data_IF_880966892252
#
_entry.id   IF_880966892252
#
_cell.length_a   1.000
_cell.length_b   1.000
_cell.length_c   1.000
_cell.angle_alpha   90.00
_cell.angle_beta   90.00
_cell.angle_gamma   90.00
#
_symmetry.space_group_name_H-M   'P 1'
#
loop_
_entity.id
_entity.type
_entity.pdbx_description
1 polymer ?
#
# COMPACT_ATOMS: atom_id res chain seq x y z
N UNK A 1 52.15 -15.52 -67.50
CA UNK A 1 50.36 -16.13 -67.45
C UNK A 1 50.69 -16.77 -66.37
N UNK A 2 50.15 -16.70 -65.36
CA UNK A 2 49.75 -17.77 -63.96
C UNK A 2 48.73 -17.26 -63.36
N UNK A 3 48.03 -17.92 -62.94
CA UNK A 3 46.46 -17.62 -63.05
C UNK A 3 46.32 -17.56 -61.35
N UNK A 4 45.33 -17.05 -60.80
CA UNK A 4 45.22 -16.05 -59.99
C UNK A 4 43.81 -17.53 -59.17
N UNK A 5 44.18 -17.69 -58.22
CA UNK A 5 43.32 -18.60 -57.10
C UNK A 5 42.77 -18.15 -55.85
N UNK A 6 41.49 -18.67 -55.44
CA UNK A 6 40.67 -17.25 -54.76
C UNK A 6 41.03 -17.77 -53.58
N UNK A 7 40.92 -16.42 -52.86
CA UNK A 7 40.70 -16.45 -51.13
C UNK A 7 39.80 -17.26 -50.55
N UNK A 8 40.65 -18.14 -49.45
CA UNK A 8 39.29 -18.72 -48.47
C UNK A 8 39.12 -18.18 -47.34
N UNK A 9 37.95 -16.78 -47.61
CA UNK A 9 37.41 -16.71 -46.49
C UNK A 9 37.50 -17.36 -45.36
N UNK A 10 37.71 -17.83 -44.59
CA UNK A 10 36.89 -18.58 -43.24
C UNK A 10 36.96 -17.47 -42.10
N UNK A 11 36.03 -16.77 -41.87
CA UNK A 11 35.20 -15.79 -41.34
C UNK A 11 34.56 -17.01 -39.60
N UNK A 12 35.60 -16.63 -38.60
CA UNK A 12 34.97 -16.18 -37.35
C UNK A 12 34.38 -17.40 -36.67
N UNK A 13 34.91 -18.86 -36.45
CA UNK A 13 33.96 -19.82 -35.87
C UNK A 13 34.70 -20.09 -34.42
N UNK A 14 35.77 -19.14 -34.17
CA UNK A 14 36.76 -19.04 -32.75
C UNK A 14 36.16 -18.59 -31.41
N UNK A 15 34.80 -17.97 -31.60
CA UNK A 15 34.28 -17.07 -30.38
C UNK A 15 33.45 -18.07 -29.28
N UNK A 16 32.73 -18.61 -29.70
CA UNK A 16 31.30 -19.38 -28.70
C UNK A 16 32.10 -20.90 -28.12
N UNK A 17 32.82 -21.11 -28.16
CA UNK A 17 33.90 -22.03 -27.81
C UNK A 17 34.55 -22.25 -26.91
N UNK A 18 35.51 -20.68 -26.88
CA UNK A 18 36.33 -20.08 -25.91
C UNK A 18 35.30 -19.17 -24.33
N UNK A 19 34.34 -18.51 -25.08
CA UNK A 19 33.34 -18.19 -24.38
C UNK A 19 32.66 -19.35 -23.15
N UNK A 20 32.70 -20.36 -23.88
CA UNK A 20 32.14 -21.37 -23.17
C UNK A 20 32.95 -22.05 -22.39
N UNK A 21 34.42 -22.26 -22.56
CA UNK A 21 34.89 -22.60 -21.90
C UNK A 21 35.53 -21.16 -20.83
N UNK A 22 36.17 -20.31 -20.48
CA UNK A 22 36.13 -19.31 -19.81
C UNK A 22 34.60 -18.96 -18.77
N UNK A 23 33.49 -19.73 -19.73
CA UNK A 23 32.15 -19.47 -18.62
C UNK A 23 32.48 -20.77 -17.62
N UNK A 24 32.75 -21.78 -17.99
CA UNK A 24 33.02 -23.10 -16.87
C UNK A 24 34.06 -23.10 -16.20
N UNK A 25 35.29 -22.46 -16.97
CA UNK A 25 36.20 -22.47 -15.64
C UNK A 25 36.37 -21.01 -14.48
N UNK A 26 35.16 -20.07 -14.39
CA UNK A 26 34.76 -19.58 -12.96
C UNK A 26 34.64 -20.50 -12.34
N UNK A 27 35.51 -20.53 -10.98
CA UNK A 27 35.24 -20.83 -9.70
C UNK A 27 33.77 -20.61 -9.15
N UNK A 28 32.73 -21.68 -8.54
CA UNK A 28 32.12 -22.05 -8.32
C UNK A 28 31.47 -20.74 -7.17
N UNK A 29 30.76 -20.07 -7.08
CA UNK A 29 30.43 -18.34 -6.16
C UNK A 29 30.41 -19.29 -4.88
N UNK A 30 31.27 -18.58 -4.15
CA UNK A 30 30.99 -18.73 -2.64
C UNK A 30 29.63 -19.47 -1.90
N UNK A 31 28.80 -20.00 -1.62
CA UNK A 31 27.51 -19.99 -1.39
C UNK A 31 27.73 -19.89 0.39
N UNK A 32 26.43 -19.27 0.57
CA UNK A 32 26.08 -19.06 2.09
C UNK A 32 25.25 -20.09 2.83
N UNK A 33 26.12 -21.13 3.17
CA UNK A 33 25.64 -22.29 3.78
C UNK A 33 25.05 -21.88 5.08
N UNK A 34 24.70 -20.62 5.70
CA UNK A 34 23.76 -20.46 6.93
C UNK A 34 21.71 -20.54 6.61
N UNK A 35 21.65 -21.78 7.00
CA UNK A 35 20.22 -21.69 7.07
C UNK A 35 19.21 -21.13 7.63
N UNK A 36 20.17 -20.58 9.01
CA UNK A 36 19.14 -19.23 9.97
C UNK A 36 19.29 -18.44 9.38
N UNK A 37 20.02 -17.61 8.45
CA UNK A 37 20.62 -16.38 8.06
C UNK A 37 19.31 -16.36 6.75
N UNK A 38 19.51 -17.34 6.09
CA UNK A 38 18.23 -17.28 4.96
C UNK A 38 16.60 -17.60 5.32
N UNK A 39 16.59 -18.42 6.37
CA UNK A 39 15.12 -18.55 6.67
C UNK A 39 14.36 -16.91 7.81
N UNK A 40 15.58 -16.84 8.46
CA UNK A 40 15.42 -15.28 9.25
C UNK A 40 15.39 -14.00 8.29
N UNK A 41 15.88 -14.35 7.05
CA UNK A 41 15.76 -12.56 5.87
C UNK A 41 14.87 -13.41 5.17
N UNK A 42 14.31 -14.62 4.92
CA UNK A 42 12.82 -14.93 3.98
C UNK A 42 12.04 -14.54 5.39
N UNK A 43 11.74 -15.05 6.73
CA UNK A 43 10.54 -14.02 7.78
C UNK A 43 10.61 -12.48 7.77
N UNK A 44 11.53 -11.86 7.28
CA UNK A 44 12.18 -10.37 7.64
C UNK A 44 11.30 -9.82 6.24
N UNK A 45 11.46 -10.33 5.23
CA UNK A 45 10.79 -10.12 3.77
C UNK A 45 9.34 -10.50 3.60
N UNK A 46 9.02 -11.59 4.54
CA UNK A 46 7.79 -12.22 4.51
C UNK A 46 6.65 -10.97 5.42
N UNK A 47 7.57 -10.40 5.94
CA UNK A 47 6.56 -9.80 7.40
C UNK A 47 6.51 -8.41 6.47
N UNK A 48 7.56 -7.83 6.09
CA UNK A 48 7.64 -6.49 5.04
C UNK A 48 6.21 -6.90 3.98
N UNK A 49 6.01 -7.87 3.64
CA UNK A 49 4.77 -8.13 2.48
C UNK A 49 3.79 -8.26 3.18
N UNK A 50 3.49 -8.49 4.41
CA UNK A 50 2.19 -9.08 4.76
C UNK A 50 2.35 -7.08 5.37
N UNK A 51 2.77 -6.62 5.99
CA UNK A 51 2.73 -5.44 6.23
C UNK A 51 2.64 -4.47 5.50
N UNK A 52 2.65 -4.62 4.15
CA UNK A 52 2.45 -3.63 3.07
C UNK A 52 1.18 -4.37 2.89
N UNK A 53 0.94 -5.28 2.64
CA UNK A 53 -0.54 -6.13 1.97
C UNK A 53 -1.85 -5.60 2.73
N UNK A 54 -1.90 -5.16 4.43
CA UNK A 54 -2.20 -4.59 5.59
C UNK A 54 -2.42 -3.01 5.37
N UNK A 55 -1.66 -2.76 5.33
CA UNK A 55 -1.05 -1.14 4.81
C UNK A 55 -2.07 -1.10 3.08
N UNK A 56 -1.48 -1.12 2.58
CA UNK A 56 -2.57 -0.88 1.16
C UNK A 56 -4.22 -1.66 0.83
N UNK A 57 -4.47 -2.40 2.08
CA UNK A 57 -5.72 -2.92 2.15
C UNK A 57 -5.58 -4.06 0.63
N UNK A 58 -4.70 -4.72 0.31
CA UNK A 58 -4.84 -5.53 -0.93
C UNK A 58 -5.04 -7.12 -0.71
N UNK A 59 -4.47 -7.75 -1.54
CA UNK A 59 -4.55 -9.28 -1.71
C UNK A 59 -3.52 -9.95 -1.98
N UNK A 60 -2.26 -9.45 -2.33
CA UNK A 60 -0.69 -9.64 -2.57
C UNK A 60 -0.23 -10.68 -2.14
N UNK A 61 -0.51 -10.65 -0.65
CA UNK A 61 0.34 -11.90 0.34
C UNK A 61 -0.31 -13.24 0.23
N UNK A 62 -1.55 -13.14 -0.59
CA UNK A 62 -2.12 -14.70 -1.11
C UNK A 62 -1.58 -15.28 -1.31
N UNK A 63 -0.91 -14.55 -3.07
CA UNK A 63 0.22 -14.97 -3.86
C UNK A 63 1.56 -15.18 -3.41
N UNK A 64 1.92 -14.05 -2.98
CA UNK A 64 3.55 -13.76 -2.73
C UNK A 64 4.38 -14.16 -1.35
N UNK A 65 3.64 -14.81 -0.31
CA UNK A 65 3.97 -15.32 1.19
C UNK A 65 4.23 -16.84 0.26
N UNK A 66 3.52 -17.70 -0.26
CA UNK A 66 3.42 -19.03 -0.69
C UNK A 66 4.49 -19.12 -2.02
N UNK A 67 4.77 -17.84 -2.91
CA UNK A 67 5.74 -17.78 -3.65
C UNK A 67 7.17 -17.75 -3.54
N UNK A 68 7.89 -16.66 -2.47
CA UNK A 68 8.17 -16.51 -1.30
C UNK A 68 8.80 -17.54 -0.86
N UNK A 69 8.02 -18.52 0.02
CA UNK A 69 8.45 -19.66 0.61
C UNK A 69 9.44 -20.92 -0.02
N UNK A 70 8.36 -20.85 -1.46
CA UNK A 70 8.65 -21.83 -3.10
C UNK A 70 9.90 -21.64 -3.43
N UNK A 71 10.33 -20.46 -3.30
CA UNK A 71 11.84 -19.77 -4.38
C UNK A 71 12.74 -20.09 -3.04
N UNK A 72 12.49 -19.93 -2.07
CA UNK A 72 13.38 -19.86 -1.07
C UNK A 72 13.79 -21.31 -0.66
N UNK A 73 12.86 -22.76 -0.94
CA UNK A 73 13.18 -23.63 -0.87
C UNK A 73 14.00 -24.42 -1.91
N UNK A 74 13.63 -23.88 -3.58
CA UNK A 74 13.83 -23.86 -4.53
C UNK A 74 15.48 -23.46 -4.65
N UNK A 75 15.69 -22.39 -4.02
CA UNK A 75 17.09 -21.56 -3.97
C UNK A 75 17.96 -22.41 -3.12
N UNK A 76 17.27 -23.01 -1.90
CA UNK A 76 17.99 -23.85 -1.28
C UNK A 76 18.75 -24.94 -2.46
N UNK A 77 17.80 -26.03 -2.65
CA UNK A 77 18.12 -27.03 -3.52
C UNK A 77 18.91 -26.81 -4.49
N UNK A 78 18.99 -25.94 -5.49
CA UNK A 78 19.88 -25.67 -6.71
C UNK A 78 20.56 -24.98 -5.51
N UNK A 79 21.31 -24.60 -5.11
CA UNK A 79 21.88 -23.32 -4.84
C UNK A 79 23.54 -24.04 -5.03
N UNK A 80 24.10 -24.94 -5.18
CA UNK A 80 24.88 -26.08 -5.95
C UNK A 80 24.85 -26.09 -7.21
N UNK A 81 23.84 -25.72 -8.24
CA UNK A 81 23.79 -25.70 -9.51
C UNK A 81 23.79 -24.60 -10.50
N UNK A 82 24.13 -24.68 -11.76
CA UNK A 82 24.23 -23.79 -12.41
C UNK A 82 23.67 -23.57 -13.58
N UNK A 83 22.44 -23.38 -13.12
CA UNK A 83 21.16 -23.66 -13.85
C UNK A 83 21.05 -21.77 -14.29
N UNK A 84 21.64 -22.08 -15.77
CA UNK A 84 21.43 -20.77 -16.47
C UNK A 84 19.99 -20.42 -17.18
N UNK A 85 19.44 -21.36 -17.32
CA UNK A 85 17.65 -21.18 -17.74
C UNK A 85 16.88 -20.44 -16.64
N UNK A 86 17.14 -21.25 -15.63
CA UNK A 86 16.52 -20.39 -14.32
C UNK A 86 16.83 -18.93 -14.13
N UNK A 87 18.33 -18.71 -14.68
CA UNK A 87 18.72 -16.73 -14.49
C UNK A 87 18.09 -16.11 -15.72
N UNK A 88 17.89 -17.18 -16.32
CA UNK A 88 17.20 -16.19 -18.68
C UNK A 88 15.66 -16.54 -17.59
N UNK A 89 14.98 -16.92 -17.12
CA UNK A 89 13.47 -17.01 -16.25
C UNK A 89 13.45 -15.82 -15.52
N UNK A 90 14.08 -15.77 -14.77
CA UNK A 90 14.13 -15.05 -13.69
C UNK A 90 14.20 -13.35 -14.17
N UNK A 91 15.37 -13.16 -15.15
CA UNK A 91 15.40 -12.03 -15.73
C UNK A 91 14.41 -11.72 -16.71
N UNK A 92 13.57 -12.58 -17.37
CA UNK A 92 12.68 -12.37 -18.43
C UNK A 92 11.49 -12.43 -17.57
N UNK A 93 11.10 -12.24 -16.45
CA UNK A 93 10.10 -12.54 -15.84
C UNK A 93 9.90 -10.59 -14.32
N UNK A 94 11.56 -10.49 -14.99
CA UNK A 94 11.57 -9.29 -13.86
C UNK A 94 11.75 -7.83 -14.68
N UNK A 95 11.76 -7.94 -16.23
CA UNK A 95 11.26 -7.35 -16.96
C UNK A 95 10.07 -7.56 -17.22
N UNK A 96 8.89 -7.98 -17.49
CA UNK A 96 8.25 -8.63 -17.70
C UNK A 96 7.32 -7.60 -16.31
N UNK A 97 7.76 -7.52 -15.33
CA UNK A 97 7.31 -7.09 -13.69
C UNK A 97 7.44 -5.68 -13.94
N UNK A 98 8.67 -4.92 -14.86
CA UNK A 98 8.68 -3.24 -14.63
C UNK A 98 7.71 -3.03 -16.27
N UNK A 99 7.73 -3.98 -17.12
CA UNK A 99 6.70 -3.38 -17.93
C UNK A 99 5.08 -3.37 -17.37
N UNK A 100 4.76 -4.45 -16.80
CA UNK A 100 3.76 -4.07 -15.87
C UNK A 100 3.26 -2.99 -15.08
N UNK A 101 4.47 -2.78 -14.10
CA UNK A 101 4.59 -1.59 -13.84
C UNK A 101 4.80 -0.12 -14.34
N UNK A 102 5.23 -0.07 -15.51
CA UNK A 102 4.89 1.17 -16.57
C UNK A 102 3.26 1.35 -17.44
N UNK A 103 2.32 0.05 -17.56
CA UNK A 103 1.57 -0.16 -17.99
C UNK A 103 0.70 0.64 -17.17
N UNK A 104 0.66 0.18 -15.63
CA UNK A 104 0.22 0.31 -14.05
C UNK A 104 0.63 1.92 -13.72
N UNK A 105 1.69 2.27 -14.33
CA UNK A 105 2.38 3.59 -13.58
C UNK A 105 1.20 4.53 -14.60
N UNK A 106 1.24 4.31 -15.86
CA UNK A 106 0.24 5.08 -16.72
C UNK A 106 -0.89 5.35 -16.75
N UNK A 107 -1.64 3.93 -15.68
CA UNK A 107 -3.21 4.03 -15.18
C UNK A 107 -3.14 5.34 -13.76
N UNK A 108 -2.00 4.95 -13.58
CA UNK A 108 -2.48 5.44 -11.81
C UNK A 108 -1.31 6.62 -11.48
N UNK A 109 -1.20 7.54 -12.54
CA UNK A 109 0.03 8.98 -12.68
C UNK A 109 0.09 9.34 -10.83
N UNK A 110 -0.37 9.49 -9.95
CA UNK A 110 -0.70 10.03 -9.04
C UNK A 110 -0.58 9.40 -7.89
N UNK A 111 -1.01 8.30 -7.75
CA UNK A 111 -0.77 7.09 -6.14
C UNK A 111 0.48 6.07 -6.94
N UNK A 112 1.72 6.75 -6.93
CA UNK A 112 3.18 5.94 -7.26
C UNK A 112 3.05 4.68 -6.26
N UNK A 113 3.03 4.77 -5.12
CA UNK A 113 3.00 4.32 -3.95
C UNK A 113 2.86 3.25 -3.99
N UNK A 114 1.07 2.60 -4.26
CA UNK A 114 0.95 1.52 -4.00
C UNK A 114 1.09 0.60 -5.89
N UNK A 115 1.70 1.14 -6.69
CA UNK A 115 2.50 0.24 -8.00
C UNK A 115 3.82 0.44 -7.86
N UNK A 116 4.32 1.05 -6.76
CA UNK A 116 5.66 0.91 -6.89
C UNK A 116 6.04 -0.27 -5.99
N UNK A 117 5.49 -0.48 -4.90
CA UNK A 117 4.64 -1.74 -3.67
C UNK A 117 4.61 -3.20 -4.72
N UNK A 118 3.88 -3.29 -5.92
CA UNK A 118 3.61 -4.10 -6.29
C UNK A 118 4.65 -4.42 -6.71
N UNK A 119 5.47 -3.74 -7.95
CA UNK A 119 6.65 -3.67 -8.19
C UNK A 119 7.78 -4.51 -7.45
N UNK A 120 8.02 -3.91 -6.00
CA UNK A 120 8.68 -4.26 -5.58
C UNK A 120 8.64 -5.82 -4.97
N UNK A 121 7.37 -5.74 -4.41
CA UNK A 121 6.91 -7.77 -4.17
C UNK A 121 7.12 -8.30 -5.16
N UNK A 122 7.12 -8.04 -6.13
CA UNK A 122 7.28 -8.95 -8.16
C UNK A 122 8.49 -9.49 -7.57
N UNK A 123 9.66 -8.32 -7.66
CA UNK A 123 10.88 -8.40 -7.61
C UNK A 123 11.60 -9.19 -6.73
N UNK A 124 11.04 -9.02 -5.36
CA UNK A 124 11.16 -9.31 -4.52
C UNK A 124 11.33 -11.04 -4.49
N UNK A 125 9.89 -11.44 -4.93
CA UNK A 125 9.49 -12.68 -5.20
C UNK A 125 10.80 -13.91 -6.42
N UNK A 126 10.19 -12.89 -7.52
CA UNK A 126 11.35 -13.16 -8.31
C UNK A 126 13.13 -13.54 -8.17
N UNK A 127 13.28 -12.38 -7.20
CA UNK A 127 14.58 -12.55 -6.81
C UNK A 127 14.59 -13.79 -6.03
N UNK A 128 14.14 -14.11 -5.03
CA UNK A 128 13.55 -15.19 -4.32
C UNK A 128 14.43 -16.53 -4.64
N UNK A 129 14.31 -16.56 -6.42
CA UNK A 129 13.86 -17.96 -6.70
C UNK A 129 15.60 -17.86 -6.97
N UNK A 130 16.60 -17.01 -7.05
CA UNK A 130 18.00 -17.28 -6.79
C UNK A 130 18.70 -16.44 -5.93
N UNK A 131 19.10 -17.22 -4.98
CA UNK A 131 20.13 -16.05 -3.75
C UNK A 131 21.20 -17.20 -3.56
N UNK A 132 21.77 -17.60 -4.62
CA UNK A 132 23.22 -18.89 -4.13
C UNK A 132 24.24 -17.76 -3.19
N UNK A 133 23.87 -16.24 -3.17
CA UNK A 133 25.35 -15.99 -3.06
C UNK A 133 24.72 -15.01 -1.84
N UNK A 134 26.01 -14.91 -0.65
CA UNK A 134 25.44 -14.35 0.94
C UNK A 134 24.89 -12.95 0.18
N UNK A 135 26.03 -11.90 -0.84
CA UNK A 135 25.17 -10.34 -1.16
C UNK A 135 24.05 -10.60 -1.56
N UNK A 136 23.30 -11.43 -2.31
CA UNK A 136 22.31 -11.37 -2.82
C UNK A 136 21.04 -11.80 -1.18
N UNK A 137 21.55 -12.36 -0.37
CA UNK A 137 20.59 -12.04 0.84
C UNK A 137 20.84 -10.55 1.63
N UNK A 138 21.50 -9.98 1.01
CA UNK A 138 22.48 -8.79 1.35
C UNK A 138 21.22 -7.88 0.80
N UNK A 139 20.95 -7.89 -0.67
CA UNK A 139 19.47 -7.17 -1.44
C UNK A 139 18.31 -7.70 -0.92
N UNK A 140 18.03 -8.53 -0.82
CA UNK A 140 16.95 -9.32 0.02
C UNK A 140 16.54 -8.39 1.36
N UNK A 141 17.58 -8.33 2.22
CA UNK A 141 17.68 -7.39 3.63
C UNK A 141 16.77 -5.94 3.04
N UNK A 142 17.73 -5.33 2.29
CA UNK A 142 17.39 -3.91 2.01
C UNK A 142 16.05 -3.66 0.97
N UNK A 143 15.50 -4.64 0.49
CA UNK A 143 13.92 -4.66 -0.36
C UNK A 143 13.09 -4.80 0.90
N UNK A 144 13.49 -5.79 2.10
CA UNK A 144 12.41 -5.97 3.06
C UNK A 144 12.11 -4.64 3.74
N UNK A 145 13.32 -3.76 3.97
CA UNK A 145 13.44 -2.78 4.34
C UNK A 145 12.58 -1.59 3.87
N UNK A 146 12.87 -1.62 2.22
CA UNK A 146 11.67 -0.51 1.64
C UNK A 146 10.71 -0.99 2.05
N UNK A 147 9.98 -2.52 1.92
CA UNK A 147 8.78 -2.42 2.18
C UNK A 147 7.93 -2.11 3.20
N UNK A 148 8.45 -2.15 4.17
CA UNK A 148 8.57 -1.56 5.37
C UNK A 148 8.51 -0.38 5.79
N UNK A 149 9.14 0.34 4.74
CA UNK A 149 9.48 1.76 4.51
C UNK A 149 7.71 2.08 3.53
N UNK A 150 7.56 1.47 2.75
CA UNK A 150 6.30 1.81 1.86
C UNK A 150 5.15 1.69 2.36
N UNK A 151 5.33 0.66 3.55
CA UNK A 151 3.81 0.07 4.11
C UNK A 151 3.56 1.29 5.50
N UNK A 152 4.68 1.97 5.77
CA UNK A 152 4.38 2.44 6.60
C UNK A 152 3.77 4.34 6.05
N UNK A 153 4.34 4.44 5.22
CA UNK A 153 3.15 5.66 4.11
C UNK A 153 1.72 5.31 3.65
N UNK A 154 1.55 4.14 3.26
CA UNK A 154 0.11 3.73 2.73
C UNK A 154 -0.56 3.09 4.50
N UNK A 155 0.04 2.90 5.48
CA UNK A 155 -0.63 2.59 6.48
C UNK A 155 -1.51 4.01 7.16
N UNK A 156 -2.45 3.16 7.66
CA UNK A 156 -3.73 3.93 8.29
C UNK A 156 -4.32 3.44 9.69
N UNK A 157 -3.69 2.48 10.19
CA UNK A 157 -4.01 2.07 11.45
C UNK A 157 -3.09 1.98 12.45
N UNK A 158 -2.99 1.49 13.32
CA UNK A 158 -2.19 1.37 14.45
C UNK A 158 -1.61 -0.60 14.82
N UNK A 159 -2.18 -1.06 13.59
CA UNK A 159 -1.68 -2.40 13.57
C UNK A 159 -0.75 -2.26 12.82
N UNK A 160 0.00 -1.85 11.70
CA UNK A 160 1.19 -1.31 11.36
C UNK A 160 2.40 -1.28 12.44
N UNK A 161 2.38 -0.69 13.37
CA UNK A 161 3.06 -0.79 14.82
C UNK A 161 3.38 -1.97 15.01
N UNK A 162 2.33 -2.76 15.05
CA UNK A 162 2.69 -3.86 15.45
C UNK A 162 3.78 -5.15 14.19
N UNK A 163 2.98 -4.65 13.39
CA UNK A 163 4.01 -5.38 12.56
C UNK A 163 5.75 -4.69 12.43
N UNK A 164 5.61 -3.32 11.96
CA UNK A 164 7.47 -2.97 12.50
C UNK A 164 8.33 -3.43 13.77
N UNK A 165 7.38 -3.14 14.94
CA UNK A 165 7.90 -4.22 16.10
C UNK A 165 8.39 -5.67 15.51
N UNK A 166 7.59 -6.47 14.92
CA UNK A 166 7.78 -8.02 14.39
C UNK A 166 8.97 -7.73 13.88
N UNK A 167 8.78 -6.80 12.36
CA UNK A 167 9.95 -6.79 11.67
C UNK A 167 11.41 -6.71 12.26
N UNK A 168 11.46 -5.38 13.27
CA UNK A 168 12.91 -5.40 13.93
C UNK A 168 13.42 -5.93 14.96
N UNK A 169 12.17 -6.97 15.65
CA UNK A 169 12.83 -8.40 16.47
C UNK A 169 13.22 -9.27 15.09
N UNK A 170 13.21 -9.62 14.31
CA UNK A 170 13.53 -10.50 12.80
C UNK A 170 14.54 -9.81 12.45
N UNK A 171 14.95 -8.36 11.86
CA UNK A 171 16.10 -7.71 11.90
C UNK A 171 17.21 -7.19 12.49
N UNK A 172 17.15 -7.34 14.02
CA UNK A 172 18.14 -7.38 14.38
C UNK A 172 18.95 -8.79 14.52
N UNK A 173 18.45 -10.32 14.72
CA UNK A 173 19.35 -11.16 14.69
C UNK A 173 19.77 -11.56 13.62
N UNK A 174 18.96 -10.96 12.08
CA UNK A 174 19.69 -11.28 11.13
C UNK A 174 20.56 -10.12 10.58
N UNK A 175 20.69 -9.33 11.70
CA UNK A 175 21.82 -8.09 11.07
C UNK A 175 22.74 -8.61 11.65
N UNK A 176 22.84 -9.19 13.16
CA UNK A 176 24.08 -9.81 13.41
C UNK A 176 24.92 -11.36 13.10
N UNK A 177 23.85 -11.89 12.31
CA UNK A 177 24.55 -13.04 11.67
C UNK A 177 24.56 -12.59 10.18
N UNK A 178 24.71 -11.96 9.22
CA UNK A 178 25.21 -11.28 8.24
C UNK A 178 26.41 -10.81 8.98
N UNK A 179 26.62 -9.56 10.06
CA UNK A 179 27.80 -8.87 10.55
C UNK A 179 28.80 -10.19 10.91
N UNK A 180 28.38 -11.03 11.58
CA UNK A 180 29.17 -12.24 12.36
C UNK A 180 29.46 -12.81 10.43
N UNK A 181 28.65 -13.23 9.79
CA UNK A 181 29.16 -14.43 8.49
C UNK A 181 30.03 -13.39 7.36
N UNK A 182 30.07 -11.54 7.54
CA UNK A 182 31.21 -10.75 6.61
C UNK A 182 32.71 -11.41 7.29
N UNK A 183 32.86 -11.43 9.13
CA UNK A 183 34.27 -11.60 9.46
C UNK A 183 34.55 -12.64 9.41
N UNK A 184 34.00 -14.19 8.65
CA UNK A 184 34.27 -15.69 8.82
C UNK A 184 34.89 -16.12 9.87
N UNK A 185 34.61 -15.44 11.14
CA UNK A 185 34.69 -15.97 12.31
C UNK A 185 33.86 -17.39 12.44
N UNK A 186 33.31 -18.08 11.46
CA UNK A 186 32.33 -18.96 10.84
C UNK A 186 32.75 -20.21 10.76
N UNK A 187 34.01 -20.73 10.34
CA UNK A 187 34.20 -21.91 10.65
C UNK A 187 33.99 -22.90 11.16
N UNK A 188 33.73 -23.04 12.70
CA UNK A 188 33.19 -23.77 13.81
C UNK A 188 31.96 -23.22 14.24
N UNK A 189 31.28 -22.39 14.00
CA UNK A 189 29.81 -22.01 14.63
C UNK A 189 28.68 -22.45 13.90
N UNK A 190 29.07 -23.28 12.82
CA UNK A 190 27.75 -23.59 11.55
C UNK A 190 26.71 -25.00 12.20
N UNK A 191 27.20 -25.76 13.00
CA UNK A 191 26.30 -26.85 13.38
C UNK A 191 25.71 -26.32 14.70
N UNK A 192 26.00 -25.39 15.45
CA UNK A 192 25.37 -24.88 17.09
C UNK A 192 23.79 -24.85 16.86
N UNK A 193 23.06 -25.07 17.92
CA UNK A 193 21.44 -24.19 18.12
C UNK A 193 21.62 -23.42 18.44
N UNK A 194 20.47 -22.36 18.27
CA UNK A 194 20.41 -20.89 19.35
C UNK A 194 21.45 -20.01 19.95
N UNK A 195 21.57 -21.53 21.26
CA UNK A 195 22.35 -21.20 22.40
C UNK A 195 23.60 -20.54 21.88
N UNK A 196 24.33 -21.51 21.28
CA UNK A 196 26.33 -22.32 21.30
C UNK A 196 26.23 -20.22 20.31
N UNK A 197 25.13 -19.90 19.12
CA UNK A 197 26.02 -18.85 18.38
C UNK A 197 25.72 -17.52 19.24
N UNK A 198 25.58 -17.65 20.69
CA UNK A 198 25.96 -16.40 21.57
C UNK A 198 25.06 -15.40 21.09
N UNK A 199 23.96 -15.28 20.49
CA UNK A 199 22.18 -14.65 20.34
C UNK A 199 21.92 -14.42 21.93
N UNK A 200 22.41 -13.71 22.89
CA UNK A 200 22.58 -13.38 24.08
C UNK A 200 20.76 -12.46 23.94
N UNK A 201 19.78 -13.03 24.26
CA UNK A 201 18.42 -12.60 24.08
C UNK A 201 18.13 -11.49 24.96
N UNK A 202 19.38 -11.27 26.05
CA UNK A 202 19.35 -9.89 26.53
C UNK A 202 20.06 -8.99 26.16
N UNK A 203 21.02 -8.98 25.44
CA UNK A 203 21.81 -8.05 24.69
C UNK A 203 20.71 -7.95 23.62
N UNK A 204 19.70 -8.86 22.27
CA UNK A 204 19.20 -8.07 21.87
C UNK A 204 17.82 -7.44 22.27
N UNK A 205 17.24 -7.93 23.06
CA UNK A 205 16.17 -6.91 23.75
C UNK A 205 16.67 -5.91 24.53
N UNK A 206 18.20 -5.47 24.78
CA UNK A 206 18.83 -4.54 24.94
C UNK A 206 18.99 -3.51 24.06
N UNK A 207 19.45 -3.91 22.61
CA UNK A 207 19.40 -3.30 21.37
C UNK A 207 18.28 -2.59 20.63
N UNK A 208 17.21 -3.92 21.28
CA UNK A 208 15.80 -3.25 21.16
C UNK A 208 15.13 -2.41 21.60
N UNK A 209 15.39 -2.25 22.77
CA UNK A 209 14.62 -1.33 23.74
C UNK A 209 16.08 0.17 23.33
N UNK A 210 16.80 -0.28 23.21
CA UNK A 210 17.94 1.07 22.59
C UNK A 210 17.20 1.90 21.52
N UNK A 211 17.02 1.35 20.07
CA UNK A 211 16.44 0.99 18.80
C UNK A 211 15.09 2.17 18.84
N UNK A 212 14.57 1.68 19.83
CA UNK A 212 12.77 1.82 20.34
C UNK A 212 13.39 3.28 20.95
N UNK A 213 14.02 3.33 21.87
CA UNK A 213 13.74 4.84 22.48
C UNK A 213 14.62 5.82 21.93
N UNK A 214 15.71 5.34 21.35
CA UNK A 214 16.47 6.33 20.62
C UNK A 214 15.31 6.78 19.51
N UNK A 215 14.92 6.18 18.58
CA UNK A 215 13.47 6.06 17.33
C UNK A 215 12.44 7.40 17.96
N UNK A 216 12.23 6.90 19.18
CA UNK A 216 11.06 7.65 19.67
C UNK A 216 11.36 9.36 20.55
N UNK A 217 12.60 9.31 20.93
CA UNK A 217 12.88 10.61 21.37
C UNK A 217 13.43 11.52 19.71
N UNK A 218 13.63 10.45 19.00
CA UNK A 218 13.98 11.54 18.09
C UNK A 218 12.84 12.03 17.11
N UNK A 219 11.44 10.98 17.41
CA UNK A 219 10.04 11.53 16.78
C UNK A 219 9.98 12.59 17.50
N UNK A 220 9.80 12.23 18.84
CA UNK A 220 9.46 13.64 20.06
C UNK A 220 9.87 14.76 19.37
N UNK A 221 11.92 14.95 19.10
CA UNK A 221 11.93 16.46 19.45
C UNK A 221 12.06 16.74 17.79
N UNK A 222 11.16 15.70 16.59
CA UNK A 222 11.53 16.31 15.33
C UNK A 222 10.57 17.54 15.03
N UNK A 223 10.71 18.33 14.60
CA UNK A 223 9.69 19.58 14.49
C UNK A 223 8.88 19.14 13.41
N UNK A 224 7.04 19.08 13.32
CA UNK A 224 6.46 18.15 12.77
C UNK A 224 6.36 19.72 11.35
N UNK A 225 6.69 19.85 10.84
CA UNK A 225 6.59 21.00 9.86
C UNK A 225 5.47 20.85 8.72
N UNK A 226 4.67 21.08 8.29
CA UNK A 226 3.76 20.76 7.28
C UNK A 226 4.31 20.83 6.33
N UNK A 227 4.45 19.86 5.26
CA UNK A 227 6.18 19.30 4.57
C UNK A 227 5.58 20.15 3.24
N UNK A 228 6.82 20.68 2.50
CA UNK A 228 6.85 21.46 1.60
C UNK A 228 6.05 21.12 0.33
N UNK A 229 5.38 21.73 0.02
CA UNK A 229 5.03 22.13 -1.61
C UNK A 229 4.36 20.80 -2.47
N UNK A 230 5.19 20.16 -2.63
CA UNK A 230 5.45 18.71 -3.49
C UNK A 230 3.91 18.09 -3.02
N UNK A 231 3.27 18.40 -3.36
CA UNK A 231 1.74 17.12 -3.21
C UNK A 231 1.72 16.09 -4.11
N UNK A 232 2.05 14.52 -3.70
CA UNK A 232 1.09 13.77 -4.13
C UNK A 232 -0.06 13.43 -3.61
N UNK A 233 -1.24 14.00 -3.98
CA UNK A 233 -2.18 13.74 -3.41
C UNK A 233 -2.75 12.46 -3.66
N UNK A 234 -3.27 11.54 -3.37
CA UNK A 234 -3.79 9.53 -3.50
C UNK A 234 -5.01 10.19 -4.52
N UNK A 235 -4.94 11.23 -6.02
CA UNK A 235 -6.39 11.33 -6.52
C UNK A 235 -5.82 10.38 -8.26
N UNK A 236 -6.95 10.08 -8.41
CA UNK A 236 -6.68 9.31 -9.76
C UNK A 236 -6.37 10.44 -10.90
N UNK A 237 -5.78 10.48 -12.04
CA UNK A 237 -6.40 10.96 -13.92
C UNK A 237 -7.95 11.22 -13.62
N UNK A 238 -8.61 12.29 -14.37
CA UNK A 238 -10.02 12.49 -14.28
C UNK A 238 -11.05 12.11 -14.43
N UNK A 239 -11.70 11.31 -14.14
CA UNK A 239 -12.81 10.76 -14.71
C UNK A 239 -13.70 11.45 -15.30
N UNK A 240 -14.06 10.70 -16.22
CA UNK A 240 -15.58 11.49 -16.82
C UNK A 240 -16.59 10.66 -17.34
N UNK A 241 -16.83 11.01 -15.79
CA UNK A 241 -18.48 9.85 -15.27
C UNK A 241 -19.64 11.18 -15.15
N UNK A 242 -20.73 11.30 -16.20
CA UNK A 242 -21.68 12.54 -16.20
C UNK A 242 -22.36 11.41 -14.97
N UNK A 243 -22.88 12.47 -13.57
CA UNK A 243 -23.06 12.23 -12.18
C UNK A 243 -24.88 12.37 -12.74
N UNK A 244 -25.62 11.71 -13.09
CA UNK A 244 -27.23 12.28 -13.06
C UNK A 244 -27.96 12.45 -11.82
N UNK A 245 -28.57 13.86 -11.63
CA UNK A 245 -29.18 14.14 -10.41
C UNK A 245 -28.51 14.01 -9.21
N UNK A 246 -27.62 14.82 -8.64
CA UNK A 246 -26.69 15.01 -7.63
C UNK A 246 -27.64 15.86 -6.16
N UNK A 247 -28.90 16.25 -6.54
CA UNK A 247 -29.81 16.77 -5.68
C UNK A 247 -29.68 16.27 -4.29
N UNK A 248 -30.37 15.06 -4.94
CA UNK A 248 -31.12 13.83 -4.08
C UNK A 248 -30.64 13.27 -2.81
N UNK A 249 -30.20 13.14 -1.77
CA UNK A 249 -29.64 12.85 -0.85
C UNK A 249 -29.90 11.16 -0.53
N UNK A 250 -29.11 10.43 -1.27
CA UNK A 250 -29.67 8.76 -1.60
C UNK A 250 -28.84 8.25 -0.29
N UNK A 251 -29.43 7.74 0.60
CA UNK A 251 -29.16 6.85 1.66
C UNK A 251 -28.96 5.23 1.27
N UNK A 252 -28.45 4.03 0.88
CA UNK A 252 -28.36 3.31 0.87
C UNK A 252 -29.40 2.07 1.50
N UNK A 253 -29.73 2.33 2.87
CA UNK A 253 -30.25 2.12 4.09
C UNK A 253 -31.48 2.17 3.89
N UNK A 254 -31.65 3.54 3.17
CA UNK A 254 -33.08 3.65 2.98
C UNK A 254 -33.73 3.96 2.05
N UNK A 255 -33.33 3.13 0.61
CA UNK A 255 -33.36 3.35 -0.90
C UNK A 255 -34.34 2.25 -0.67
N UNK A 256 -35.98 2.27 -0.68
CA UNK A 256 -36.62 1.09 -0.93
C UNK A 256 -37.11 0.69 -2.35
N UNK A 257 -35.75 -0.68 -3.24
CA UNK A 257 -35.93 -0.76 -4.58
C UNK A 257 -37.13 -1.37 -4.10
N UNK A 258 -37.93 -0.21 -5.43
CA UNK A 258 -39.65 -0.53 -5.26
C UNK A 258 -39.65 -1.17 -7.22
N UNK A 259 -40.29 -2.57 -7.15
CA UNK A 259 -40.89 -3.21 -7.67
C UNK A 259 -42.56 -3.08 -7.69
N UNK A 260 -42.34 -1.56 -7.98
CA UNK A 260 -43.99 -1.24 -8.59
C UNK A 260 -44.37 -0.49 -9.74
N UNK A 261 -44.63 -1.96 -10.43
CA UNK A 261 -45.44 -1.32 -11.87
C UNK A 261 -46.08 -0.03 -11.50
N UNK A 262 -46.12 0.94 -12.03
CA UNK A 262 -46.87 2.61 -11.95
C UNK A 262 -46.18 3.72 -11.85
N UNK A 263 -46.22 4.56 -12.36
CA UNK A 263 -45.52 5.77 -12.16
C UNK A 263 -45.15 6.51 -10.79
N UNK A 264 -44.53 6.52 -10.39
CA UNK A 264 -44.59 6.76 -8.95
C UNK A 264 -43.21 6.98 -8.57
N UNK A 265 -43.17 8.59 -8.02
CA UNK A 265 -41.47 8.86 -7.16
C UNK A 265 -41.17 8.06 -6.20
N UNK A 266 -39.59 7.98 -6.38
CA UNK A 266 -39.16 7.25 -5.65
C UNK A 266 -38.95 7.85 -4.00
N UNK A 267 -39.97 7.45 -3.30
CA UNK A 267 -40.10 7.81 -1.81
C UNK A 267 -39.04 7.47 -0.95
N UNK A 268 -38.23 8.50 -1.02
CA UNK A 268 -37.11 8.40 -0.31
C UNK A 268 -37.19 8.97 0.70
N UNK A 269 -36.64 8.45 2.49
CA UNK A 269 -36.59 9.01 3.57
C UNK A 269 -37.65 9.84 4.31
N UNK A 270 -39.30 9.35 2.69
CA UNK A 270 -40.28 10.65 3.76
C UNK A 270 -41.16 9.73 4.87
N UNK A 271 -40.79 8.28 5.29
CA UNK A 271 -41.13 7.55 6.54
C UNK A 271 -41.20 8.48 7.42
N UNK A 272 -42.96 8.80 7.89
CA UNK A 272 -43.64 9.45 9.22
C UNK A 272 -44.29 8.25 9.80
N UNK A 273 -44.16 8.07 11.00
CA UNK A 273 -44.60 7.30 11.91
C UNK A 273 -43.09 6.63 12.64
N UNK A 274 -43.78 5.79 13.89
CA UNK A 274 -42.84 4.53 14.45
C UNK A 274 -42.09 3.50 13.25
N UNK A 275 -40.80 3.07 13.27
CA UNK A 275 -40.45 2.21 12.57
C UNK A 275 -38.79 1.56 13.01
N UNK A 276 -38.43 0.76 12.53
CA UNK A 276 -37.16 0.31 13.19
C UNK A 276 -36.21 0.85 12.21
N UNK A 277 -35.50 0.99 12.95
CA UNK A 277 -33.71 1.70 12.14
C UNK A 277 -33.00 0.98 11.58
N UNK A 278 -32.51 0.88 10.08
CA UNK A 278 -31.51 0.14 10.06
C UNK A 278 -30.17 0.13 10.65
N UNK A 279 -29.78 -1.17 10.99
CA UNK A 279 -28.73 -2.14 12.34
C UNK A 279 -27.52 -1.13 11.26
N UNK A 280 -27.16 -0.93 9.61
CA UNK A 280 -25.70 -0.80 9.70
C UNK A 280 -25.61 0.52 9.04
N UNK A 281 -27.33 1.61 8.36
CA UNK A 281 -26.76 3.04 8.15
C UNK A 281 -27.57 3.91 8.89
N UNK A 282 -27.04 4.66 9.20
CA UNK A 282 -27.14 6.30 10.23
C UNK A 282 -28.58 6.91 8.98
N UNK A 283 -29.62 6.73 9.74
CA UNK A 283 -30.64 7.09 9.29
C UNK A 283 -30.48 9.11 9.60
N UNK A 284 -29.87 9.74 10.02
CA UNK A 284 -29.87 10.99 9.67
C UNK A 284 -29.06 11.71 8.59
N UNK A 285 -29.05 10.81 7.60
CA UNK A 285 -28.09 11.31 6.25
C UNK A 285 -29.40 10.71 5.61
N UNK A 286 -30.26 11.83 5.59
CA UNK A 286 -31.35 11.67 4.59
C UNK A 286 -31.74 13.55 4.93
N UNK A 287 -32.89 13.60 3.17
CA UNK A 287 -33.62 15.50 3.75
C UNK A 287 -34.71 14.91 4.98
N UNK A 288 -34.95 14.02 5.66
CA UNK A 288 -35.71 13.98 6.67
C UNK A 288 -35.27 13.05 7.74
N UNK A 289 -35.11 13.25 9.19
CA UNK A 289 -34.84 12.70 10.04
C UNK A 289 -35.86 12.74 11.11
N UNK A 290 -36.17 11.19 11.38
CA UNK A 290 -37.52 10.54 12.11
C UNK A 290 -36.53 10.37 13.34
N UNK A 291 -37.42 10.90 14.28
CA UNK A 291 -36.46 10.29 15.96
C UNK A 291 -37.85 9.10 16.31
N UNK A 292 -38.84 9.20 15.47
CA UNK A 292 -39.28 7.82 16.36
C UNK A 292 -38.72 6.53 15.62
N UNK A 293 -38.01 6.43 15.08
CA UNK A 293 -37.44 4.95 14.86
C UNK A 293 -36.66 4.56 16.02
N UNK A 294 -36.50 2.84 16.27
CA UNK A 294 -36.89 2.22 17.07
C UNK A 294 -35.50 1.31 17.17
N UNK A 295 -34.68 0.82 17.83
CA UNK A 295 -33.19 -0.06 17.76
C UNK A 295 -32.15 0.75 17.67
N UNK A 296 -31.00 0.12 17.55
CA UNK A 296 -29.19 0.48 18.11
C UNK A 296 -28.97 0.03 16.79
N UNK A 297 -27.78 0.55 16.54
CA UNK A 297 -26.51 0.45 15.61
C UNK A 297 -25.85 -0.44 15.98
N UNK A 298 -25.10 -1.17 15.04
CA UNK A 298 -23.86 -1.82 15.35
C UNK A 298 -23.02 -0.94 14.49
N UNK A 299 -21.89 -0.64 16.17
CA UNK A 299 -20.80 -0.24 15.84
C UNK A 299 -19.81 -0.75 14.56
N UNK A 300 -19.79 0.08 13.33
CA UNK A 300 -18.71 -0.49 12.41
C UNK A 300 -18.17 0.98 11.76
N UNK A 301 -16.92 0.34 11.41
CA UNK A 301 -15.82 1.72 10.51
C UNK A 301 -16.97 2.10 9.24
N UNK A 302 -17.09 2.98 8.66
CA UNK A 302 -17.67 3.43 8.21
C UNK A 302 -16.76 4.53 6.96
N UNK A 303 -15.81 5.23 7.41
CA UNK A 303 -14.90 6.21 7.02
C UNK A 303 -13.89 6.21 7.90
N UNK A 304 -12.47 6.39 7.37
CA UNK A 304 -11.37 6.97 7.90
C UNK A 304 -11.03 8.42 7.70
N UNK A 305 -10.89 9.17 8.28
CA UNK A 305 -10.22 10.56 8.09
C UNK A 305 -9.14 11.07 8.52
N UNK A 306 -7.93 11.37 7.76
CA UNK A 306 -6.57 11.75 8.04
C UNK A 306 -6.80 13.40 7.96
N UNK A 307 -6.78 14.36 9.09
CA UNK A 307 -6.75 15.54 8.64
C UNK A 307 -5.18 15.97 9.28
N UNK A 308 -4.80 17.52 9.21
CA UNK A 308 -3.78 17.92 9.68
C UNK A 308 -4.12 18.81 10.43
N UNK A 309 -5.18 19.00 10.98
CA UNK A 309 -6.03 19.44 12.44
C UNK A 309 -7.12 19.33 12.34
N UNK A 310 -7.17 19.11 13.99
CA UNK A 310 -8.57 18.94 14.77
C UNK A 310 -9.59 20.00 14.27
N UNK A 311 -10.97 19.54 14.23
CA UNK A 311 -12.08 20.59 14.40
C UNK A 311 -13.22 19.50 14.47
N UNK A 312 -14.38 20.20 13.48
CA UNK A 312 -15.71 20.14 13.69
C UNK A 312 -16.03 19.59 12.23
N UNK A 313 -16.17 18.45 12.18
CA UNK A 313 -16.62 17.53 10.40
C UNK A 313 -18.35 17.61 10.40
N UNK A 314 -18.66 18.98 10.09
CA UNK A 314 -20.18 18.61 9.35
C UNK A 314 -20.37 17.97 8.11
N UNK A 315 -21.52 17.61 8.24
CA UNK A 315 -21.72 16.46 7.34
C UNK A 315 -23.13 17.19 6.70
N UNK A 316 -24.43 17.45 7.67
CA UNK A 316 -25.70 18.17 7.27
C UNK A 316 -26.04 19.03 8.81
N UNK A 317 -27.33 19.90 8.21
CA UNK A 317 -27.95 20.32 9.37
C UNK A 317 -29.24 20.52 8.97
N UNK A 318 -30.21 20.49 10.01
CA UNK A 318 -31.49 20.07 10.21
C UNK A 318 -32.16 21.70 10.48
N UNK A 319 -33.08 22.25 9.92
CA UNK A 319 -33.59 23.45 10.13
C UNK A 319 -34.71 23.34 10.55
N UNK A 320 -35.95 22.95 10.18
CA UNK A 320 -37.51 22.53 10.26
C UNK A 320 -37.88 21.40 11.22
N UNK A 321 -38.48 21.69 12.55
CA UNK A 321 -38.98 20.21 13.18
C UNK A 321 -40.48 20.35 12.78
N UNK A 322 -40.66 18.97 12.37
CA UNK A 322 -42.14 18.52 12.04
C UNK A 322 -42.70 17.77 13.15
N UNK A 323 -42.36 17.56 14.96
CA UNK A 323 -42.96 17.27 15.99
C UNK A 323 -42.44 15.57 16.09
N UNK A 324 -42.29 14.86 15.02
CA UNK A 324 -41.71 13.56 14.71
C UNK A 324 -40.37 13.26 14.19
N UNK A 325 -39.63 14.71 13.94
CA UNK A 325 -38.39 14.89 13.26
C UNK A 325 -37.96 15.81 12.74
N UNK A 326 -37.09 16.22 12.10
CA UNK A 326 -36.09 17.35 11.84
C UNK A 326 -36.38 17.19 10.04
N UNK A 327 -36.23 18.28 9.55
CA UNK A 327 -36.31 18.60 7.94
C UNK A 327 -35.53 19.13 7.39
N UNK A 328 -34.96 19.33 6.23
CA UNK A 328 -33.98 20.39 5.76
C UNK A 328 -34.53 20.98 4.65
N UNK A 329 -34.63 22.45 5.15
CA UNK A 329 -35.56 23.06 4.32
C UNK A 329 -34.79 23.82 2.90
N UNK A 330 -33.32 23.78 2.56
CA UNK A 330 -32.18 24.58 1.78
C UNK A 330 -31.74 23.33 0.43
N UNK A 331 -32.37 21.92 0.08
CA UNK A 331 -32.30 21.02 -0.32
C UNK A 331 -32.05 21.07 -1.86
N UNK A 332 -32.95 22.06 -2.24
CA UNK A 332 -32.94 22.82 -3.50
C UNK A 332 -32.48 23.73 -3.82
N UNK A 333 -31.75 24.61 -2.82
CA UNK A 333 -30.49 25.77 -3.01
C UNK A 333 -29.06 24.91 -3.20
N UNK A 334 -29.10 23.86 -3.81
CA UNK A 334 -27.80 23.37 -4.46
C UNK A 334 -27.23 24.14 -5.06
N UNK A 335 -25.59 23.91 -5.68
CA UNK A 335 -24.77 24.77 -6.67
C UNK A 335 -24.52 23.88 -7.02
N UNK A 336 -24.40 23.53 -8.41
CA UNK A 336 -23.04 22.44 -9.19
C UNK A 336 -22.20 23.42 -9.64
N UNK A 337 -21.09 22.27 -9.65
CA UNK A 337 -19.06 23.31 -9.53
C UNK A 337 -19.03 21.87 -10.72
N UNK A 338 -18.62 22.89 -11.43
CA UNK A 338 -18.43 22.06 -13.01
C UNK A 338 -16.47 22.21 -12.62
N UNK A 339 -15.75 21.12 -12.75
CA UNK A 339 -14.57 21.03 -13.27
C UNK A 339 -14.24 21.55 -14.26
N UNK A 340 -12.77 22.38 -14.30
CA UNK A 340 -12.01 22.69 -15.25
C UNK A 340 -11.50 21.86 -16.31
N UNK A 341 -11.66 21.14 -17.23
CA UNK A 341 -11.33 20.53 -18.31
C UNK A 341 -9.86 20.32 -18.21
N UNK A 342 -9.17 20.92 -17.96
CA UNK A 342 -7.33 20.72 -17.78
C UNK A 342 -6.99 20.12 -16.58
N UNK A 343 -7.72 20.24 -15.65
CA UNK A 343 -7.86 20.18 -14.26
C UNK A 343 -8.35 18.83 -13.69
N UNK A 344 -7.53 17.98 -12.50
CA UNK A 344 -8.41 17.28 -11.32
C UNK A 344 -8.93 17.70 -10.58
N UNK A 345 -9.28 18.71 -9.80
CA UNK A 345 -9.79 19.47 -9.18
C UNK A 345 -11.11 19.98 -9.27
N UNK A 346 -11.83 20.39 -7.98
CA UNK A 346 -12.76 21.21 -7.87
C UNK A 346 -12.47 22.12 -7.29
N UNK A 347 -13.21 23.27 -7.86
CA UNK A 347 -12.87 24.73 -6.90
C UNK A 347 -13.93 25.03 -6.05
N UNK A 348 -14.18 25.17 -4.86
CA UNK A 348 -15.32 25.24 -4.18
C UNK A 348 -15.22 27.06 -4.16
N UNK A 349 -16.56 27.91 -3.83
CA UNK A 349 -16.62 29.41 -3.52
C UNK A 349 -16.08 29.28 -2.10
N UNK A 350 -15.22 29.88 -1.42
CA UNK A 350 -14.85 30.60 -0.15
C UNK A 350 -15.30 32.22 -0.38
N UNK A 351 -15.61 32.12 1.12
CA UNK A 351 -16.02 33.29 1.63
C UNK A 351 -15.13 34.78 1.73
N UNK A 352 -15.29 35.52 1.81
CA UNK A 352 -13.65 36.74 1.98
C UNK A 352 -13.94 36.52 3.46
N UNK A 353 -12.87 36.29 3.99
CA UNK A 353 -12.69 36.85 5.33
C UNK A 353 -11.13 37.03 5.80
N UNK A 354 -11.30 37.89 6.88
CA UNK A 354 -10.10 38.66 7.05
C UNK A 354 -9.10 38.08 8.21
N UNK A 355 -10.09 36.54 8.79
CA UNK A 355 -9.32 36.07 9.54
C UNK A 355 -7.92 35.10 9.32
N UNK A 356 -7.29 34.92 10.13
CA UNK A 356 -6.14 34.28 9.79
C UNK A 356 -6.40 33.26 9.32
N UNK A 357 -5.82 32.07 8.25
CA UNK A 357 -6.38 30.87 7.54
C UNK A 357 -5.27 30.31 7.67
N UNK A 358 -5.44 29.18 8.08
CA UNK A 358 -4.45 27.60 7.30
C UNK A 358 -5.13 26.78 6.72
N UNK A 359 -3.96 26.21 5.74
CA UNK A 359 -4.24 25.77 4.70
C UNK A 359 -4.22 24.27 5.63
N UNK A 360 -5.59 23.25 5.57
CA UNK A 360 -5.50 21.58 6.30
C UNK A 360 -5.60 20.53 5.16
N UNK A 361 -5.00 19.77 4.61
CA UNK A 361 -5.30 18.69 3.90
C UNK A 361 -6.47 17.86 4.77
N UNK A 362 -7.45 17.25 4.15
CA UNK A 362 -7.99 15.96 4.74
C UNK A 362 -7.98 15.33 3.89
N UNK A 363 -7.79 13.69 3.64
CA UNK A 363 -7.94 12.47 2.79
C UNK A 363 -9.13 11.62 3.33
N UNK A 364 -10.13 11.51 2.59
CA UNK A 364 -11.05 10.32 3.45
C UNK A 364 -10.54 9.25 2.39
N UNK A 365 -11.33 8.54 3.37
CA UNK A 365 -11.15 7.09 2.97
C UNK A 365 -12.46 6.00 3.27
N UNK A 366 -13.45 6.09 2.27
CA UNK A 366 -14.27 5.55 2.92
C UNK A 366 -14.35 3.83 2.58
N UNK A 367 -14.79 3.20 3.71
CA UNK A 367 -14.38 1.59 4.20
C UNK A 367 -16.01 0.66 3.80
N UNK A 368 -17.16 1.94 3.59
CA UNK A 368 -18.67 0.72 3.24
C UNK A 368 -19.43 2.23 2.24
N UNK A 369 -20.49 1.11 2.12
CA UNK A 369 -20.90 2.37 1.24
C UNK A 369 -21.88 3.39 2.16
N UNK A 370 -21.57 4.47 1.82
CA UNK A 370 -22.24 5.68 2.38
C UNK A 370 -23.34 6.54 1.64
N UNK A 371 -23.57 7.83 2.11
CA UNK A 371 -24.45 8.54 1.01
C UNK A 371 -23.68 9.29 0.58
N UNK A 372 -24.51 9.64 -0.55
CA UNK A 372 -24.14 10.44 -1.06
C UNK A 372 -23.71 12.17 -0.73
N UNK A 373 -23.29 12.12 0.68
CA UNK A 373 -22.90 13.41 1.48
C UNK A 373 -21.49 13.58 1.93
N UNK A 374 -20.49 14.24 2.15
CA UNK A 374 -19.17 13.92 2.52
C UNK A 374 -19.43 15.10 3.86
N UNK A 375 -18.97 14.53 4.90
CA UNK A 375 -18.01 15.55 5.96
C UNK A 375 -16.98 16.68 5.65
N UNK A 376 -17.41 17.45 5.87
CA UNK A 376 -16.26 18.87 5.87
C UNK A 376 -15.71 19.43 7.16
N UNK A 377 -14.73 19.80 7.30
CA UNK A 377 -14.37 21.40 7.98
C UNK A 377 -15.00 22.31 7.21
N UNK A 378 -14.46 23.59 8.17
CA UNK A 378 -15.14 24.86 8.23
C UNK A 378 -14.71 25.49 6.33
N UNK A 379 -15.50 25.50 5.36
CA UNK A 379 -15.03 26.00 4.21
C UNK A 379 -14.11 25.38 3.25
N UNK A 380 -14.27 24.25 2.29
CA UNK A 380 -13.50 23.43 1.60
C UNK A 380 -13.37 24.03 0.65
N UNK A 381 -11.93 24.62 0.00
CA UNK A 381 -11.96 25.61 -1.29
C UNK A 381 -11.06 24.65 -2.16
N UNK A 382 -10.45 23.30 -2.12
CA UNK A 382 -10.36 22.13 -2.90
C UNK A 382 -10.97 21.10 -2.82
N UNK A 383 -11.45 20.96 -3.65
CA UNK A 383 -12.04 19.10 -4.15
C UNK A 383 -11.55 18.43 -4.77
N UNK A 384 -10.89 17.30 -4.43
CA UNK A 384 -10.38 16.13 -5.30
C UNK A 384 -10.78 14.58 -5.42
N UNK A 385 -10.97 14.06 -6.53
CA UNK A 385 -12.13 12.81 -6.30
C UNK A 385 -11.18 11.57 -6.25
N UNK A 386 -11.44 10.62 -5.92
CA UNK A 386 -10.75 9.21 -5.66
C UNK A 386 -10.29 8.46 -6.89
N UNK A 387 -8.94 7.84 -6.75
CA UNK A 387 -8.33 6.93 -7.26
C UNK A 387 -9.20 5.38 -7.14
N UNK A 388 -9.85 5.28 -8.82
CA UNK A 388 -10.42 3.78 -8.60
C UNK A 388 -10.12 3.14 -7.91
#
# INVERSE_FOLDING_TARGET
MTSLSPGNQRRDRFSFRKLRRRLTDQPPPKTEESLLLRVLTQAMVIVGIIATDVAAETQFSVWAVPLTVLAGYWSWTHRHKRNIATKFMIALGMLAALGAFFISLREQLNDTRLVLAELLIQLQVLHSFHMPRRQDLGYSMVIGLILIGVASTLSQTTIFGLFLLLFLAIALPVLVLDYRSRLDLVGRAYKAPFKRVGLSWKRLGLFLALILGLGLTLFMLMPRIPGYQLRSFPVSGPINQEFQDNQQIVNPGYVRQGNVSGSGEVRQGRGTGPGEMDQNHYYGFNTRMNQNLRGQMKPRIVMRVRSQAEGFWRVMAFDKYLGQGWELSRNDQTKTVLRPAWSYQFFLPVPITLSKKKEVIQTYTMVAELPNVIPALTYPRELFFPTP
#
